data_IF_392792970752
#
_entry.id   IF_392792970752
#
_cell.length_a   1.000
_cell.length_b   1.000
_cell.length_c   1.000
_cell.angle_alpha   90.00
_cell.angle_beta   90.00
_cell.angle_gamma   90.00
#
_symmetry.space_group_name_H-M   'P 1'
#
loop_
_entity.id
_entity.type
_entity.pdbx_description
1 polymer ?
#
# COMPACT_ATOMS: atom_id res chain seq x y z
N UNK A 1 -7.42 -13.06 0.58
CA UNK A 1 -7.07 -12.90 1.58
C UNK A 1 -5.41 -12.63 1.69
N UNK A 2 -5.14 -11.73 2.50
CA UNK A 2 -3.36 -10.99 2.77
C UNK A 2 -2.85 -12.09 3.04
N UNK A 3 -2.29 -13.36 3.04
CA UNK A 3 -1.17 -14.29 3.82
C UNK A 3 -0.35 -13.68 4.37
N UNK A 4 0.84 -12.94 3.34
CA UNK A 4 2.12 -12.66 3.47
C UNK A 4 2.06 -10.84 3.00
N UNK A 5 2.98 -10.08 3.96
CA UNK A 5 3.22 -9.08 3.61
C UNK A 5 5.30 -8.94 2.44
N UNK A 6 4.77 -7.75 1.69
CA UNK A 6 5.88 -7.96 0.79
C UNK A 6 7.22 -7.54 1.80
N UNK A 7 8.48 -8.52 0.79
CA UNK A 7 9.12 -7.95 1.71
C UNK A 7 10.54 -7.37 0.92
N UNK A 8 11.10 -6.26 1.08
CA UNK A 8 12.03 -5.42 0.71
C UNK A 8 12.95 -6.18 0.36
N UNK A 9 13.91 -6.13 -0.92
CA UNK A 9 15.30 -6.62 -1.25
C UNK A 9 15.94 -5.41 -0.04
N UNK A 10 17.25 -6.21 -0.31
CA UNK A 10 18.74 -4.95 0.64
C UNK A 10 18.11 -3.72 -0.26
N UNK A 11 18.52 -3.63 -1.78
CA UNK A 11 18.77 -2.42 -2.64
C UNK A 11 17.60 -1.58 -2.23
N UNK A 12 16.43 -2.10 -2.12
CA UNK A 12 15.12 -1.10 -2.05
C UNK A 12 15.22 -0.86 -0.62
N UNK A 13 15.53 -1.37 0.04
CA UNK A 13 15.14 -1.16 1.55
C UNK A 13 16.40 -0.10 2.25
N UNK A 14 17.38 -0.24 1.35
CA UNK A 14 18.70 1.04 1.46
C UNK A 14 18.24 2.16 0.85
N UNK A 15 17.61 2.31 -0.25
CA UNK A 15 17.02 3.37 -0.77
C UNK A 15 15.62 4.31 -0.15
N UNK A 16 15.04 3.10 0.76
CA UNK A 16 13.99 3.97 1.01
C UNK A 16 14.23 4.13 2.68
N UNK A 17 15.47 3.55 3.05
CA UNK A 17 15.81 4.42 4.57
C UNK A 17 16.61 5.72 4.13
N UNK A 18 17.50 5.81 2.83
CA UNK A 18 17.56 7.28 2.22
C UNK A 18 16.69 8.18 2.23
N UNK A 19 15.69 7.88 1.48
CA UNK A 19 14.33 8.55 1.29
C UNK A 19 13.88 9.07 2.44
N UNK A 20 14.04 7.78 3.41
CA UNK A 20 12.55 8.11 4.86
C UNK A 20 14.13 9.39 5.92
N UNK A 21 15.27 9.33 6.03
CA UNK A 21 15.84 9.96 6.23
C UNK A 21 16.61 11.39 6.03
N UNK A 22 15.65 11.53 4.42
CA UNK A 22 16.38 12.67 3.82
C UNK A 22 15.07 14.08 4.47
N UNK A 23 16.37 14.73 3.94
CA UNK A 23 15.59 16.69 4.66
C UNK A 23 14.33 16.40 3.39
N UNK A 24 13.48 16.82 3.92
CA UNK A 24 12.04 17.08 3.16
C UNK A 24 11.27 15.90 2.74
N UNK A 25 11.67 14.86 3.69
CA UNK A 25 10.79 13.60 3.41
C UNK A 25 9.00 14.08 3.69
N UNK A 26 8.13 13.79 3.04
CA UNK A 26 6.70 14.32 3.98
C UNK A 26 5.74 13.21 2.80
N UNK A 27 4.13 13.48 3.34
CA UNK A 27 3.58 12.52 2.44
C UNK A 27 3.37 12.37 0.65
N UNK A 28 3.96 13.67 0.47
CA UNK A 28 4.51 13.08 -1.24
C UNK A 28 5.10 12.99 -1.75
N UNK A 29 5.89 12.46 -1.08
CA UNK A 29 7.40 11.69 -1.20
C UNK A 29 7.02 10.37 -1.96
N UNK A 30 5.65 10.01 -1.47
CA UNK A 30 5.35 8.43 -2.13
C UNK A 30 4.84 8.96 -3.85
N UNK A 31 4.87 10.02 -3.96
CA UNK A 31 4.58 10.13 -5.82
C UNK A 31 5.44 10.54 -6.53
N UNK A 32 7.34 10.79 -5.99
CA UNK A 32 8.37 10.90 -6.35
C UNK A 32 8.49 9.46 -7.49
N UNK A 33 9.55 10.27 -8.80
CA UNK A 33 9.54 9.24 -9.53
C UNK A 33 10.63 8.24 -8.87
N UNK A 34 11.49 8.57 -8.64
CA UNK A 34 12.64 7.71 -7.68
C UNK A 34 12.48 6.81 -6.97
N UNK A 35 11.20 6.36 -6.97
CA UNK A 35 10.38 4.81 -6.10
C UNK A 35 9.22 4.32 -7.05
N UNK A 36 9.70 4.10 -8.15
CA UNK A 36 8.30 3.90 -9.24
C UNK A 36 8.90 2.52 -9.40
N UNK A 37 9.98 1.89 -9.38
CA UNK A 37 10.20 0.46 -9.41
C UNK A 37 10.06 -0.26 -8.60
N UNK A 38 10.27 0.53 -6.91
CA UNK A 38 9.44 -0.16 -5.64
C UNK A 38 8.45 -0.29 -6.04
N UNK A 39 7.64 0.59 -6.13
CA UNK A 39 6.05 0.46 -6.58
C UNK A 39 5.27 -0.16 -7.44
N UNK A 40 6.42 -0.87 -8.39
CA UNK A 40 5.65 -1.54 -9.59
C UNK A 40 6.02 -3.20 -8.80
N UNK A 41 7.12 -3.23 -8.27
CA UNK A 41 7.16 -4.61 -7.51
C UNK A 41 6.29 -4.71 -6.68
N UNK A 42 5.77 -3.77 -5.58
CA UNK A 42 5.12 -4.14 -4.56
C UNK A 42 3.66 -4.29 -5.60
N UNK A 43 3.45 -3.63 -6.55
CA UNK A 43 1.79 -4.15 -6.97
C UNK A 43 2.23 -5.84 -7.57
N UNK A 44 3.31 -6.00 -7.94
CA UNK A 44 3.34 -7.18 -9.08
C UNK A 44 3.18 -8.57 -7.70
N UNK A 45 3.62 -8.16 -6.54
CA UNK A 45 3.52 -9.17 -5.07
C UNK A 45 2.19 -9.60 -4.71
N UNK A 46 1.44 -8.22 -4.62
CA UNK A 46 0.31 -7.96 -3.95
C UNK A 46 -0.92 -8.48 -4.79
N UNK A 47 -0.59 -8.01 -6.38
CA UNK A 47 -1.58 -8.39 -7.09
C UNK A 47 -2.16 -9.87 -7.06
N UNK A 48 -0.92 -11.06 -7.06
CA UNK A 48 -1.06 -12.44 -7.10
C UNK A 48 -1.78 -12.71 -5.52
N UNK A 49 -1.36 -11.74 -4.26
CA UNK A 49 -1.37 -12.54 -3.15
C UNK A 49 -2.88 -12.02 -2.38
N UNK A 50 -3.65 -10.97 -3.18
CA UNK A 50 -4.76 -10.91 -3.14
C UNK A 50 -5.83 -11.67 -4.15
N UNK A 51 -5.43 -12.49 -4.53
CA UNK A 51 -6.22 -13.13 -5.75
C UNK A 51 -6.71 -12.59 -6.96
N UNK A 52 -6.27 -11.68 -7.34
CA UNK A 52 -6.89 -10.39 -8.00
C UNK A 52 -8.26 -9.53 -7.80
N UNK A 53 -8.33 -9.89 -6.50
CA UNK A 53 -9.44 -9.39 -5.50
C UNK A 53 -9.01 -7.95 -5.38
N UNK A 54 -9.89 -6.83 -5.28
CA UNK A 54 -10.03 -5.43 -4.84
C UNK A 54 -10.62 -6.08 -3.44
N UNK A 55 -10.01 -5.43 -2.66
CA UNK A 55 -10.25 -5.44 -1.02
C UNK A 55 -11.55 -4.47 -0.53
N UNK A 56 -12.01 -3.97 -1.24
CA UNK A 56 -13.05 -3.07 -0.99
C UNK A 56 -14.16 -2.58 -1.85
N UNK A 57 -14.21 -3.20 -3.04
CA UNK A 57 -15.13 -3.81 -4.18
C UNK A 57 -15.56 -5.55 -4.25
N UNK A 58 -14.62 -6.35 -3.95
CA UNK A 58 -14.89 -7.24 -3.56
C UNK A 58 -14.66 -7.94 -4.66
N UNK A 59 -14.39 -7.34 -5.59
CA UNK A 59 -14.43 -7.56 -7.48
C UNK A 59 -13.03 -8.23 -7.76
N UNK A 60 -13.14 -9.62 -8.54
CA UNK A 60 -11.78 -9.92 -9.23
C UNK A 60 -11.64 -9.47 -10.06
N UNK A 61 -10.60 -8.44 -10.65
CA UNK A 61 -9.82 -8.28 -12.40
C UNK A 61 -8.94 -9.15 -12.51
N UNK A 62 -8.86 -9.96 -13.32
CA UNK A 62 -7.66 -11.05 -14.17
C UNK A 62 -6.80 -10.13 -14.78
N UNK A 63 -5.95 -9.61 -14.30
CA UNK A 63 -4.58 -8.80 -14.94
C UNK A 63 -3.85 -8.12 -14.07
N UNK A 64 -2.99 -9.01 -14.53
CA UNK A 64 -1.72 -7.59 -13.74
C UNK A 64 -0.77 -6.76 -14.03
N UNK A 65 -1.68 -6.18 -15.25
CA UNK A 65 -1.36 -4.77 -15.56
C UNK A 65 -1.64 -3.70 -14.59
N UNK A 66 -0.57 -3.29 -13.70
CA UNK A 66 -0.42 -2.13 -12.93
C UNK A 66 -1.01 -0.86 -13.13
N UNK A 67 -1.61 -0.53 -14.10
CA UNK A 67 -2.22 0.25 -14.43
C UNK A 67 -3.74 0.56 -13.98
N UNK A 68 -4.08 -1.00 -13.89
CA UNK A 68 -5.78 -1.59 -13.20
C UNK A 68 -5.63 -1.62 -11.93
N UNK A 69 -4.47 -1.40 -11.26
CA UNK A 69 -4.53 -1.07 -9.86
C UNK A 69 -3.38 0.06 -8.95
N UNK A 70 -3.94 0.04 -8.18
CA UNK A 70 -3.29 1.57 -7.44
C UNK A 70 -2.58 0.82 -6.16
N UNK A 71 -1.51 1.14 -5.54
CA UNK A 71 -1.77 1.24 -3.89
C UNK A 71 -2.15 1.57 -3.26
N UNK A 72 -2.37 0.94 -1.81
CA UNK A 72 -3.70 1.90 -1.31
C UNK A 72 -2.90 1.51 0.43
N UNK A 73 -2.75 2.53 1.11
CA UNK A 73 -2.31 2.87 2.05
C UNK A 73 -3.41 2.91 3.17
N UNK A 74 -3.84 1.54 3.84
CA UNK A 74 -4.37 1.30 5.27
C UNK A 74 -4.46 2.25 5.88
N UNK A 75 -3.26 2.80 6.60
CA UNK A 75 -3.64 4.10 7.41
C UNK A 75 -2.94 5.17 5.76
N UNK A 76 -3.70 6.16 5.82
CA UNK A 76 -3.50 6.71 4.91
C UNK A 76 -1.84 7.58 5.31
N UNK A 77 -1.46 7.74 4.69
CA UNK A 77 0.38 8.62 4.22
C UNK A 77 -0.02 10.22 4.86
N UNK A 78 -0.84 10.64 4.94
CA UNK A 78 -1.43 11.73 5.31
C UNK A 78 -1.43 12.15 6.52
N UNK A 79 -2.08 10.71 7.27
CA UNK A 79 -2.15 10.71 8.65
C UNK A 79 -0.82 10.17 9.52
N UNK A 80 -0.05 9.64 8.92
CA UNK A 80 0.59 8.66 9.13
C UNK A 80 2.00 8.58 8.66
N UNK A 81 2.54 9.33 8.13
CA UNK A 81 3.63 9.78 7.32
C UNK A 81 4.73 8.53 7.63
N UNK A 82 5.44 7.84 8.94
CA UNK A 82 6.10 6.83 8.85
C UNK A 82 5.64 5.49 8.60
N UNK A 83 4.36 5.09 8.28
CA UNK A 83 3.80 3.91 7.74
C UNK A 83 3.97 4.09 6.21
N UNK A 84 4.42 5.35 5.37
CA UNK A 84 4.60 5.18 3.97
C UNK A 84 4.83 3.60 3.02
N UNK A 85 5.83 2.66 3.76
CA UNK A 85 6.95 1.98 3.32
C UNK A 85 6.28 1.14 3.88
N UNK A 86 6.02 0.64 4.98
CA UNK A 86 5.44 -0.48 6.21
C UNK A 86 4.44 -1.26 5.15
N UNK A 87 5.02 -2.53 4.93
CA UNK A 87 4.46 -3.70 3.53
C UNK A 87 2.91 -4.05 4.90
N UNK A 88 3.02 -3.88 5.65
CA UNK A 88 1.88 -4.68 6.47
C UNK A 88 0.15 -3.58 6.20
N UNK A 89 0.96 -2.11 6.16
CA UNK A 89 0.42 -0.81 5.73
C UNK A 89 -0.13 -0.35 4.01
N UNK A 90 0.32 -1.73 3.39
CA UNK A 90 0.20 -1.64 2.04
C UNK A 90 -0.46 -2.89 1.39
N UNK A 91 -1.83 -2.51 0.49
CA UNK A 91 -2.21 -3.23 -0.28
C UNK A 91 -2.44 -3.00 -1.72
N UNK A 92 -3.04 -3.65 -2.77
CA UNK A 92 -3.57 -2.70 -4.24
C UNK A 92 -4.90 -3.04 -3.95
N UNK A 93 -5.64 -2.24 -4.90
CA UNK A 93 -6.73 -1.63 -5.07
C UNK A 93 -7.11 -1.12 -6.47
N UNK A 94 -8.82 -1.71 -6.72
CA UNK A 94 -9.03 -0.74 -7.98
C UNK A 94 -8.99 0.29 -7.87
N UNK A 95 -9.35 1.20 -9.38
CA UNK A 95 -8.60 2.98 -9.24
C UNK A 95 -10.23 3.28 -8.44
N UNK A 96 -11.22 2.86 -9.12
CA UNK A 96 -12.68 3.24 -8.83
C UNK A 96 -12.28 3.50 -7.00
N UNK A 97 -12.03 2.28 -6.53
CA UNK A 97 -11.78 2.51 -5.48
C UNK A 97 -11.25 3.55 -4.01
N UNK A 98 -10.06 3.52 -5.21
CA UNK A 98 -9.30 4.27 -4.46
C UNK A 98 -9.45 5.87 -4.65
N UNK A 99 -10.24 5.90 -6.09
CA UNK A 99 -10.53 7.74 -5.82
C UNK A 99 -11.73 8.04 -5.02
N UNK A 100 -12.09 7.38 -5.01
CA UNK A 100 -13.33 7.50 -3.90
C UNK A 100 -13.13 7.88 -2.50
N UNK A 101 -11.94 6.57 -2.09
CA UNK A 101 -11.63 6.49 -0.59
C UNK A 101 -10.95 7.93 -0.52
N UNK A 102 -10.06 7.87 -1.22
CA UNK A 102 -9.26 9.09 -0.98
C UNK A 102 -8.33 8.69 0.45
N UNK A 103 -8.09 9.80 1.13
CA UNK A 103 -7.86 9.47 2.37
C UNK A 103 -8.65 9.65 3.80
N UNK A 104 -10.04 10.08 3.13
CA UNK A 104 -10.71 9.50 4.17
C UNK A 104 -11.31 8.41 4.42
N UNK A 105 -10.67 7.32 4.94
CA UNK A 105 -10.69 5.84 4.94
C UNK A 105 -11.86 5.52 5.41
N UNK A 106 -12.48 4.36 5.27
CA UNK A 106 -13.88 3.63 5.90
C UNK A 106 -13.08 1.98 6.57
N UNK A 107 -11.32 2.88 7.00
CA UNK A 107 -10.52 1.85 7.88
C UNK A 107 -11.23 1.66 9.27
N UNK A 108 -11.04 0.79 10.01
CA UNK A 108 -11.40 0.95 10.95
C UNK A 108 -10.66 2.03 12.08
N UNK A 109 -11.07 2.41 13.14
CA UNK A 109 -10.17 3.15 14.18
C UNK A 109 -9.04 2.28 14.71
N UNK A 110 -9.60 1.10 14.85
CA UNK A 110 -8.21 0.43 15.00
C UNK A 110 -6.88 0.33 14.45
N UNK A 111 -7.50 0.44 12.93
CA UNK A 111 -6.01 0.49 11.98
C UNK A 111 -5.44 1.83 12.04
N UNK A 112 -6.27 2.73 12.21
CA UNK A 112 -6.00 4.29 12.45
C UNK A 112 -4.49 4.42 13.94
N UNK A 113 -4.89 3.48 14.84
CA UNK A 113 -4.22 3.85 16.30
C UNK A 113 -3.50 2.92 16.14
N UNK A 114 -2.80 1.85 15.86
CA UNK A 114 -2.25 1.02 15.70
C UNK A 114 -1.78 0.64 14.51
N UNK A 115 -0.28 -0.42 13.70
CA UNK A 115 0.03 -0.82 12.95
C UNK A 115 0.28 -2.16 13.26
N UNK A 116 -0.80 -3.17 13.71
CA UNK A 116 -0.30 -4.33 13.40
C UNK A 116 -0.35 -5.00 12.50
N UNK A 117 0.60 -6.34 12.83
CA UNK A 117 1.24 -7.12 11.50
C UNK A 117 0.11 -7.73 10.75
N UNK A 118 -1.26 -7.43 11.67
CA UNK A 118 -2.55 -8.23 10.61
C UNK A 118 -3.13 -7.15 10.20
N UNK A 119 -2.44 -5.36 10.10
CA UNK A 119 -3.24 -4.71 9.60
C UNK A 119 -3.91 -4.84 8.02
N UNK A 120 -3.52 -6.07 7.72
CA UNK A 120 -4.16 -6.46 6.05
C UNK A 120 -5.77 -7.20 6.53
N UNK A 121 -5.91 -7.77 7.66
CA UNK A 121 -7.40 -8.72 7.88
C UNK A 121 -7.77 -7.70 8.26
N UNK A 122 -7.87 -6.28 8.32
CA UNK A 122 -8.87 -5.42 8.64
C UNK A 122 -9.48 -5.37 7.60
N UNK A 123 -8.76 -5.01 6.29
CA UNK A 123 -9.65 -4.87 5.16
C UNK A 123 -10.81 -5.74 4.97
N UNK A 124 -10.27 -6.83 4.97
CA UNK A 124 -11.01 -7.84 4.24
C UNK A 124 -12.07 -8.71 5.06
N UNK A 125 -12.23 -8.63 6.54
CA UNK A 125 -13.40 -8.68 7.62
C UNK A 125 -14.18 -8.14 7.08
#
# INVERSE_FOLDING_TARGET
MISNAYLYNNDFQERINAKISSEGFCSDSWSDNDISDIKESIKQFYIPEQNHICPYCQQRFLTNNGRQWDIEHIIPRQTQVGFMFTPQNLCVCCPDCNSHKGYKKTTTSVAKKTLPTKSHLYLIV
#
